data_IF_862156646591
#
_entry.id   IF_862156646591
#
_cell.length_a   1.000
_cell.length_b   1.000
_cell.length_c   1.000
_cell.angle_alpha   90.00
_cell.angle_beta   90.00
_cell.angle_gamma   90.00
#
_symmetry.space_group_name_H-M   'P 1'
#
loop_
_entity.id
_entity.type
_entity.pdbx_description
1 polymer ?
#
# COMPACT_ATOMS: atom_id res chain seq x y z
N UNK A 1 -1.99 18.18 8.58
CA UNK A 1 -1.73 17.43 7.58
C UNK A 1 -2.97 16.79 6.52
N UNK A 2 -3.26 16.84 5.38
CA UNK A 2 -3.88 16.14 4.70
C UNK A 2 -3.55 15.06 4.27
N UNK A 3 -4.26 13.95 4.50
CA UNK A 3 -3.76 13.07 4.00
C UNK A 3 -5.00 12.34 2.97
N UNK A 4 -4.58 11.41 1.62
CA UNK A 4 -5.38 10.85 0.80
C UNK A 4 -5.25 9.54 0.98
N UNK A 5 -6.17 8.64 1.00
CA UNK A 5 -6.29 7.54 1.12
C UNK A 5 -6.79 6.90 -0.33
N UNK A 6 -6.31 6.33 -0.93
CA UNK A 6 -6.76 5.44 -2.37
C UNK A 6 -6.69 4.36 -1.95
N UNK A 7 -8.44 3.86 -2.02
CA UNK A 7 -8.47 2.20 -1.96
C UNK A 7 -8.67 1.95 -0.33
N UNK A 8 -10.23 1.90 0.13
CA UNK A 8 -10.52 1.42 1.32
C UNK A 8 -11.20 -0.34 1.88
N UNK A 9 -10.07 -1.07 1.23
CA UNK A 9 -10.52 -2.10 1.11
C UNK A 9 -10.09 -2.07 2.49
N UNK A 10 -9.60 -4.14 3.25
CA UNK A 10 -9.09 -3.87 4.48
C UNK A 10 -8.02 -3.40 5.19
N UNK A 11 -6.75 -3.27 4.76
CA UNK A 11 -5.97 -2.51 4.96
C UNK A 11 -6.22 -0.74 4.71
N UNK A 12 -6.55 -0.33 3.85
CA UNK A 12 -6.88 1.22 3.10
C UNK A 12 -8.29 1.52 4.73
N UNK A 13 -9.24 0.73 5.13
CA UNK A 13 -9.98 1.07 5.90
C UNK A 13 -9.49 1.01 7.82
N UNK A 14 -8.35 0.08 8.01
CA UNK A 14 -7.52 0.17 9.15
C UNK A 14 -6.97 1.02 9.16
N UNK A 15 -6.00 1.40 7.92
CA UNK A 15 -5.30 2.56 7.98
C UNK A 15 -6.25 4.05 8.44
N UNK A 16 -7.10 4.10 7.93
CA UNK A 16 -7.74 5.47 7.89
C UNK A 16 -8.55 5.46 9.62
N UNK A 17 -9.06 4.28 9.96
CA UNK A 17 -9.95 4.20 11.47
C UNK A 17 -8.63 4.81 12.26
N UNK A 18 -7.21 4.59 12.45
CA UNK A 18 -6.25 4.99 13.01
C UNK A 18 -5.80 6.46 12.83
N UNK A 19 -5.83 6.68 11.51
CA UNK A 19 -5.59 8.17 10.93
C UNK A 19 -6.43 9.45 11.54
N UNK A 20 -7.88 8.87 11.12
CA UNK A 20 -9.11 10.07 11.24
C UNK A 20 -9.08 9.99 12.55
N UNK A 21 -9.23 9.53 13.40
CA UNK A 21 -8.98 9.85 14.55
C UNK A 21 -7.94 10.75 15.41
N UNK A 22 -7.15 11.39 15.06
CA UNK A 22 -6.03 12.14 15.21
C UNK A 22 -6.52 13.75 14.91
N UNK A 23 -6.99 14.41 15.68
CA UNK A 23 -7.41 16.05 15.68
C UNK A 23 -6.42 16.85 14.68
N UNK A 24 -5.05 16.56 14.22
CA UNK A 24 -4.28 17.04 13.29
C UNK A 24 -4.51 16.73 11.88
N UNK A 25 -4.99 15.52 11.98
CA UNK A 25 -5.29 14.80 10.40
C UNK A 25 -6.30 15.26 9.90
N UNK A 26 -6.47 15.70 8.50
CA UNK A 26 -8.07 15.14 7.61
C UNK A 26 -7.73 14.49 6.45
N UNK A 27 -8.35 13.66 6.71
CA UNK A 27 -8.37 12.49 5.96
C UNK A 27 -9.48 12.46 4.51
N UNK A 28 -9.08 12.81 3.17
CA UNK A 28 -9.54 12.55 1.85
C UNK A 28 -9.80 10.66 1.62
N UNK A 29 -10.52 10.16 1.07
CA UNK A 29 -10.66 9.02 0.86
C UNK A 29 -11.17 9.12 -0.90
N UNK A 30 -10.62 8.30 -1.44
CA UNK A 30 -10.85 7.82 -3.02
C UNK A 30 -11.31 6.76 -3.41
N UNK A 31 -12.66 6.23 -3.65
CA UNK A 31 -13.27 5.00 -3.42
C UNK A 31 -14.38 4.99 -4.84
N UNK A 32 -13.85 3.69 -5.36
CA UNK A 32 -15.05 3.13 -6.58
C UNK A 32 -16.65 3.36 -6.29
N UNK A 33 -16.95 2.84 -5.09
CA UNK A 33 -17.89 3.29 -4.82
C UNK A 33 -17.93 3.67 -2.94
N UNK A 34 -19.60 3.88 -2.57
CA UNK A 34 -19.46 3.85 -1.07
C UNK A 34 -19.60 2.63 -0.47
N UNK A 35 -18.48 2.89 1.13
CA UNK A 35 -18.04 2.28 1.85
C UNK A 35 -19.72 1.65 2.88
N UNK A 36 -20.20 0.26 3.13
CA UNK A 36 -20.87 0.20 4.21
C UNK A 36 -20.08 0.44 5.61
N UNK A 37 -19.04 1.06 5.80
CA UNK A 37 -18.57 1.10 6.81
C UNK A 37 -17.90 2.68 7.10
N UNK A 38 -18.13 2.69 8.82
CA UNK A 38 -18.63 4.48 9.38
C UNK A 38 -17.26 4.83 8.62
N UNK A 39 -17.32 5.93 7.86
CA UNK A 39 -15.74 6.86 7.24
C UNK A 39 -16.50 8.29 7.77
N UNK A 40 -17.46 8.66 8.09
CA UNK A 40 -17.77 10.07 8.56
C UNK A 40 -16.98 11.18 9.21
N UNK A 41 -15.83 10.30 9.79
CA UNK A 41 -14.56 11.45 10.35
C UNK A 41 -13.99 12.02 8.91
N UNK A 42 -13.99 11.43 7.35
CA UNK A 42 -13.24 11.51 6.52
C UNK A 42 -14.50 12.41 5.23
N UNK A 43 -13.68 13.18 4.40
CA UNK A 43 -13.72 13.32 3.43
C UNK A 43 -14.45 12.78 1.83
N UNK A 44 -15.06 11.46 2.08
CA UNK A 44 -15.29 10.71 0.87
C UNK A 44 -15.47 11.07 -0.41
N UNK A 45 -14.88 10.48 -1.30
CA UNK A 45 -14.93 11.24 -2.84
C UNK A 45 -14.91 9.68 -3.61
N UNK A 46 -16.01 9.66 -4.20
CA UNK A 46 -16.46 8.71 -5.42
C UNK A 46 -15.67 8.97 -6.80
N UNK A 47 -14.75 8.31 -6.70
CA UNK A 47 -14.27 8.18 -8.68
C UNK A 47 -13.27 6.64 -9.05
N UNK A 48 -12.87 6.48 -9.83
CA UNK A 48 -12.02 6.11 -10.64
C UNK A 48 -10.50 6.01 -10.32
N UNK A 49 -9.66 5.41 -9.50
CA UNK A 49 -8.40 5.21 -9.44
C UNK A 49 -7.20 5.24 -10.93
N UNK A 50 -8.37 4.72 -11.79
CA UNK A 50 -7.42 4.79 -13.48
C UNK A 50 -7.55 6.14 -14.11
N UNK A 51 -8.41 6.80 -13.33
CA UNK A 51 -9.10 7.88 -13.79
C UNK A 51 -7.94 9.32 -13.43
N UNK A 52 -7.45 10.43 -14.39
CA UNK A 52 -6.79 10.98 -13.88
C UNK A 52 -7.31 12.00 -13.27
N UNK A 53 -8.58 12.59 -13.75
CA UNK A 53 -9.15 13.86 -13.35
C UNK A 53 -9.66 13.39 -11.86
N UNK A 54 -10.59 12.24 -11.86
CA UNK A 54 -11.11 11.76 -10.02
C UNK A 54 -9.77 11.74 -9.32
N UNK A 55 -8.88 11.35 -9.34
CA UNK A 55 -7.55 11.82 -9.12
C UNK A 55 -6.91 13.08 -8.78
N UNK A 56 -6.91 13.88 -9.86
CA UNK A 56 -6.63 15.43 -9.60
C UNK A 56 -7.79 16.05 -8.33
N UNK A 57 -9.14 15.56 -8.50
CA UNK A 57 -9.89 16.16 -7.49
C UNK A 57 -9.27 16.29 -6.27
N UNK A 58 -8.74 14.66 -6.18
CA UNK A 58 -9.05 13.71 -4.65
C UNK A 58 -7.26 14.80 -4.08
N UNK A 59 -6.60 14.60 -5.08
CA UNK A 59 -4.89 15.82 -4.66
C UNK A 59 -5.16 16.77 -4.33
N UNK A 60 -6.36 17.62 -4.23
CA UNK A 60 -5.91 19.04 -4.18
C UNK A 60 -6.00 19.37 -2.60
N UNK A 61 -4.87 20.08 -2.15
CA UNK A 61 -4.39 20.28 -0.85
C UNK A 61 -3.88 18.86 -0.40
N UNK A 62 -3.71 17.96 -0.57
CA UNK A 62 -2.92 17.26 -0.04
C UNK A 62 -1.63 17.30 0.31
N UNK A 63 -0.99 16.49 1.28
CA UNK A 63 0.33 16.62 1.81
C UNK A 63 0.64 15.26 1.29
N UNK A 64 0.10 14.57 1.82
CA UNK A 64 0.60 12.59 1.83
C UNK A 64 -0.38 11.74 1.20
N UNK A 65 0.13 10.90 0.34
CA UNK A 65 -0.60 9.71 -0.46
C UNK A 65 -0.39 8.54 0.17
N UNK A 66 -1.26 7.96 1.04
CA UNK A 66 -1.17 6.65 0.79
C UNK A 66 -2.43 5.79 -0.61
N UNK A 67 -1.15 4.88 -1.22
CA UNK A 67 -2.45 3.75 -1.84
C UNK A 67 -2.09 2.42 -1.54
N UNK A 68 -3.72 1.78 -1.89
CA UNK A 68 -3.39 -0.46 -2.04
C UNK A 68 -4.23 -0.35 -2.59
N UNK A 69 -4.37 0.30 -3.64
CA UNK A 69 -5.02 0.04 -4.99
C UNK A 69 -3.51 -1.06 -6.02
N UNK A 70 -4.53 -1.76 -6.68
CA UNK A 70 -3.61 -2.19 -7.49
C UNK A 70 -3.59 -3.89 -7.45
N UNK A 71 -4.42 -4.42 -6.71
CA UNK A 71 -4.69 -5.87 -7.01
C UNK A 71 -5.00 -6.43 -8.11
N UNK A 72 -5.60 -5.68 -9.16
CA UNK A 72 -5.39 -5.86 -10.22
C UNK A 72 -4.89 -5.17 -10.76
N UNK A 73 -4.40 -4.92 -12.12
CA UNK A 73 -4.16 -3.41 -13.49
C UNK A 73 -2.61 -2.43 -12.53
N UNK A 74 -2.19 -2.93 -11.63
CA UNK A 74 -0.98 -1.98 -10.81
C UNK A 74 -0.82 -1.02 -11.55
N UNK A 75 0.03 -1.05 -12.61
CA UNK A 75 0.23 -0.28 -13.83
C UNK A 75 -0.61 0.97 -14.17
N UNK A 76 -1.45 0.36 -14.59
CA UNK A 76 -2.36 1.58 -14.74
C UNK A 76 -2.36 2.35 -14.04
N UNK A 77 -3.03 2.06 -12.53
CA UNK A 77 -3.32 2.77 -11.50
C UNK A 77 -1.98 3.68 -10.93
N UNK A 78 -1.15 3.20 -11.07
CA UNK A 78 0.16 4.03 -10.81
C UNK A 78 0.84 4.92 -12.09
N UNK A 79 0.24 4.68 -13.25
CA UNK A 79 0.14 5.64 -14.12
C UNK A 79 -0.43 6.71 -14.11
N UNK A 80 -2.02 6.61 -13.63
CA UNK A 80 -2.70 7.34 -13.43
C UNK A 80 -2.47 8.20 -12.37
N UNK A 81 -1.69 7.70 -11.18
CA UNK A 81 -1.75 8.48 -9.97
C UNK A 81 -0.67 9.05 -10.16
N UNK A 82 0.63 8.96 -10.50
CA UNK A 82 2.08 9.67 -10.94
C UNK A 82 1.23 10.83 -11.82
N UNK A 83 0.80 10.70 -13.01
CA UNK A 83 0.30 12.19 -13.64
C UNK A 83 -0.53 12.73 -12.90
N UNK A 84 -1.61 12.42 -12.38
CA UNK A 84 -2.05 13.19 -11.28
C UNK A 84 -1.29 14.23 -10.15
N UNK A 85 -0.18 13.08 -9.47
CA UNK A 85 0.19 13.78 -8.36
C UNK A 85 0.98 14.88 -9.73
N UNK A 86 2.10 14.71 -10.06
CA UNK A 86 2.65 15.43 -11.18
C UNK A 86 1.76 16.94 -11.50
N UNK A 87 0.50 17.17 -11.72
CA UNK A 87 -0.32 17.94 -12.22
C UNK A 87 -0.67 18.85 -11.40
N UNK A 88 -0.69 18.44 -10.18
CA UNK A 88 -1.28 18.86 -8.63
C UNK A 88 0.15 19.40 -7.97
N UNK A 89 1.02 18.79 -8.02
CA UNK A 89 2.53 19.13 -7.57
C UNK A 89 2.57 18.47 -6.17
N UNK A 90 1.64 17.53 -5.84
CA UNK A 90 1.73 16.25 -4.68
C UNK A 90 3.22 15.98 -5.33
N UNK A 91 3.83 14.68 -4.19
CA UNK A 91 5.12 14.36 -4.33
C UNK A 91 5.35 13.25 -3.17
N UNK A 92 4.66 13.04 -1.97
CA UNK A 92 4.83 12.33 -1.16
C UNK A 92 3.79 10.96 -1.20
N UNK A 93 4.35 10.09 -2.05
CA UNK A 93 3.90 8.70 -1.64
C UNK A 93 4.13 7.53 -0.96
N UNK A 94 3.23 6.60 -0.11
CA UNK A 94 2.92 5.37 0.15
C UNK A 94 2.56 4.47 -0.89
N UNK A 95 3.47 3.74 -1.56
CA UNK A 95 2.46 2.85 -2.06
C UNK A 95 2.79 0.95 -1.64
N UNK A 96 1.43 0.38 -1.45
CA UNK A 96 1.68 -1.03 -0.97
C UNK A 96 2.04 -1.88 -2.77
N UNK A 97 3.27 -2.75 -2.01
CA UNK A 97 3.43 -4.01 -3.30
C UNK A 97 3.55 -5.62 -2.68
N UNK A 98 4.06 -6.45 -3.30
CA UNK A 98 4.12 -7.24 -2.45
C UNK A 98 5.66 -7.84 -2.54
N UNK A 99 6.22 -8.23 -1.35
CA UNK A 99 7.20 -8.69 -1.37
C UNK A 99 7.95 -9.59 -2.26
N UNK A 100 7.49 -10.40 -3.22
CA UNK A 100 8.17 -10.85 -4.36
C UNK A 100 8.84 -10.72 -5.65
N UNK A 101 8.22 -9.03 -5.71
CA UNK A 101 8.41 -8.07 -6.82
C UNK A 101 9.82 -7.89 -7.21
N UNK A 102 11.05 -7.96 -6.27
CA UNK A 102 12.41 -7.91 -6.63
C UNK A 102 13.20 -9.35 -7.10
N UNK A 103 12.20 -10.37 -6.74
CA UNK A 103 12.96 -11.81 -7.43
C UNK A 103 13.08 -11.99 -8.50
N UNK A 104 13.72 -12.49 -9.55
CA UNK A 104 13.83 -12.69 -10.80
C UNK A 104 12.87 -13.92 -10.74
N UNK A 105 12.58 -14.89 -9.99
CA UNK A 105 11.65 -15.91 -10.06
C UNK A 105 10.84 -16.29 -9.09
N UNK A 106 9.57 -16.24 -8.47
CA UNK A 106 8.66 -17.40 -7.46
C UNK A 106 9.37 -18.41 -7.15
N UNK A 107 9.70 -19.12 -6.14
CA UNK A 107 10.33 -20.33 -5.71
C UNK A 107 9.00 -21.44 -5.63
N UNK A 108 9.55 -22.44 -5.66
CA UNK A 108 8.48 -23.73 -5.10
C UNK A 108 7.85 -23.33 -3.70
N UNK A 109 8.62 -23.03 -2.36
CA UNK A 109 8.45 -22.71 -1.22
C UNK A 109 7.04 -21.30 -1.36
N UNK A 110 7.47 -20.78 -2.20
CA UNK A 110 5.99 -19.28 -2.29
C UNK A 110 4.93 -19.73 -2.98
N UNK A 111 4.85 -20.75 -4.37
CA UNK A 111 3.97 -20.64 -4.40
C UNK A 111 3.15 -22.00 -3.33
N UNK A 112 3.73 -22.89 -2.54
CA UNK A 112 3.42 -23.22 -1.52
C UNK A 112 2.60 -22.71 -0.48
N UNK A 113 3.49 -21.71 -0.10
CA UNK A 113 2.63 -20.55 1.03
C UNK A 113 1.99 -19.52 0.66
N UNK A 114 1.85 -18.95 -1.04
CA UNK A 114 0.39 -18.41 -1.59
C UNK A 114 -0.70 -18.67 -1.29
N UNK A 115 -0.55 -20.43 -1.63
CA UNK A 115 -1.76 -21.24 -1.64
C UNK A 115 -2.03 -21.65 -0.12
N UNK A 116 -1.25 -21.72 0.61
CA UNK A 116 -1.82 -22.11 2.72
C UNK A 116 -2.55 -20.91 2.60
N UNK A 117 -1.66 -19.62 2.41
CA UNK A 117 -1.78 -18.68 3.51
C UNK A 117 -3.30 -17.95 2.42
N UNK A 118 -3.58 -18.11 1.00
CA UNK A 118 -4.60 -17.52 0.27
C UNK A 118 -4.90 -18.48 -0.44
N UNK A 119 -5.18 -19.62 -0.70
CA UNK A 119 -5.32 -20.31 -1.64
C UNK A 119 -5.23 -19.97 -3.13
N UNK A 120 -4.09 -19.26 -3.16
CA UNK A 120 -3.84 -18.59 -4.76
C UNK A 120 -3.54 -20.38 -5.41
N UNK A 121 -3.31 -19.97 -6.88
CA UNK A 121 -2.72 -20.77 -7.78
C UNK A 121 -1.44 -20.59 -7.98
N UNK A 122 -0.45 -21.16 -8.22
CA UNK A 122 0.60 -20.35 -9.43
C UNK A 122 0.28 -19.65 -10.29
N UNK A 123 -0.53 -19.50 -11.22
CA UNK A 123 -0.90 -18.58 -12.17
C UNK A 123 -1.03 -17.07 -11.53
N UNK A 124 -2.13 -17.18 -10.31
CA UNK A 124 -2.70 -16.29 -9.67
C UNK A 124 -1.58 -15.42 -8.96
N UNK A 125 -0.90 -16.37 -8.41
CA UNK A 125 0.40 -15.64 -8.25
C UNK A 125 1.53 -14.68 -8.88
N UNK A 126 1.78 -15.92 -9.74
CA UNK A 126 2.88 -15.60 -10.67
C UNK A 126 1.75 -14.12 -11.55
N UNK A 127 0.62 -13.65 -12.11
CA UNK A 127 -0.10 -13.19 -12.40
C UNK A 127 0.11 -11.72 -11.68
N UNK A 128 -0.27 -12.17 -10.18
CA UNK A 128 -0.25 -11.20 -8.88
C UNK A 128 0.97 -10.17 -8.96
N UNK A 129 2.45 -11.04 -8.66
CA UNK A 129 3.38 -10.41 -8.61
C UNK A 129 4.18 -9.81 -9.94
N UNK A 130 3.88 -10.32 -11.04
CA UNK A 130 3.78 -9.43 -12.64
C UNK A 130 3.14 -8.21 -12.28
N UNK A 131 2.07 -8.05 -12.31
CA UNK A 131 1.16 -7.05 -12.01
C UNK A 131 1.86 -5.72 -10.84
N UNK A 132 2.50 -6.31 -10.03
CA UNK A 132 2.58 -5.17 -8.58
C UNK A 132 3.90 -4.87 -9.59
N UNK A 133 5.00 -5.74 -10.12
CA UNK A 133 6.29 -5.80 -10.40
C UNK A 133 6.11 -4.12 -11.53
N UNK A 134 5.01 -4.28 -12.22
CA UNK A 134 4.99 -3.22 -13.32
C UNK A 134 4.33 -2.13 -12.81
N UNK A 135 3.67 -2.13 -11.71
CA UNK A 135 2.88 -0.73 -11.14
C UNK A 135 4.12 -0.35 -9.89
N UNK A 136 5.33 -1.07 -9.69
CA UNK A 136 6.50 -0.32 -8.65
C UNK A 136 7.35 0.10 -9.82
N UNK A 137 7.47 -0.48 -10.96
CA UNK A 137 8.21 -0.10 -12.06
C UNK A 137 7.62 1.38 -12.58
N UNK A 138 6.55 1.75 -12.63
CA UNK A 138 6.08 3.06 -12.92
C UNK A 138 6.41 4.07 -11.82
N UNK A 139 6.12 4.18 -10.45
CA UNK A 139 6.57 4.58 -9.09
C UNK A 139 7.97 4.77 -9.44
N UNK A 140 8.90 3.59 -9.48
CA UNK A 140 10.25 3.68 -9.41
C UNK A 140 10.75 4.96 -10.40
N UNK A 141 9.83 4.90 -11.88
CA UNK A 141 10.64 5.82 -12.85
C UNK A 141 10.00 7.33 -13.14
N UNK A 142 9.67 7.55 -11.78
CA UNK A 142 8.67 8.85 -11.64
C UNK A 142 9.69 9.22 -10.36
N UNK A 143 9.60 10.94 -10.53
CA UNK A 143 9.82 12.28 -9.66
C UNK A 143 9.41 12.54 -8.18
N UNK A 144 8.55 11.01 -8.14
CA UNK A 144 7.82 11.31 -6.29
C UNK A 144 8.72 10.85 -5.66
N UNK A 145 8.81 11.62 -4.47
CA UNK A 145 9.22 11.43 -2.90
C UNK A 145 8.19 9.98 -2.36
N UNK A 146 8.67 9.20 -2.99
CA UNK A 146 7.84 7.63 -2.74
C UNK A 146 8.44 6.79 -1.95
N UNK A 147 7.62 5.81 -1.13
CA UNK A 147 7.93 4.75 -0.65
C UNK A 147 7.11 3.44 -0.85
N UNK A 148 8.20 2.82 -1.49
CA UNK A 148 7.62 1.46 -2.11
C UNK A 148 6.92 0.34 -0.72
N UNK A 149 5.74 0.03 -0.47
CA UNK A 149 5.77 -0.87 0.75
C UNK A 149 5.58 -2.61 0.20
N UNK A 150 6.96 -3.19 0.08
CA UNK A 150 7.04 -4.27 -0.20
C UNK A 150 6.86 -5.33 1.05
N UNK A 151 5.51 -5.73 1.30
CA UNK A 151 4.84 -5.99 2.51
C UNK A 151 5.37 -7.37 2.20
N UNK A 152 5.25 -8.68 2.90
CA UNK A 152 4.71 -9.85 2.69
C UNK A 152 3.67 -10.17 3.47
N UNK A 153 3.17 -11.47 2.94
CA UNK A 153 1.69 -11.81 3.15
C UNK A 153 0.92 -11.13 4.76
N UNK A 154 -0.06 -11.24 4.03
CA UNK A 154 -0.62 -10.41 5.69
C UNK A 154 -1.44 -11.44 6.49
N UNK A 155 -1.61 -12.03 7.73
CA UNK A 155 -2.64 -12.41 8.11
C UNK A 155 -4.05 -11.12 8.79
N UNK A 156 -5.08 -11.96 8.39
CA UNK A 156 -6.34 -11.16 8.93
C UNK A 156 -6.63 -11.27 10.43
N UNK A 157 -5.65 -10.75 11.35
CA UNK A 157 -6.14 -10.63 12.47
C UNK A 157 -5.32 -9.74 13.38
N UNK A 158 -5.43 -9.37 14.48
CA UNK A 158 -5.11 -8.40 14.88
C UNK A 158 -3.96 -8.46 16.07
N UNK A 159 -3.18 -9.79 15.85
CA UNK A 159 -1.93 -10.18 16.75
C UNK A 159 -1.17 -8.56 16.68
N UNK A 160 -0.34 -8.30 17.12
CA UNK A 160 0.74 -7.73 17.16
C UNK A 160 2.47 -7.96 17.00
N UNK A 161 2.61 -8.25 15.73
CA UNK A 161 3.80 -8.64 15.07
C UNK A 161 5.01 -7.77 15.54
N UNK A 162 6.03 -8.75 16.20
CA UNK A 162 7.20 -7.59 15.57
C UNK A 162 7.89 -7.40 14.19
N UNK A 163 7.84 -6.35 13.62
CA UNK A 163 8.03 -6.24 12.60
C UNK A 163 9.78 -6.07 12.00
N UNK A 164 10.07 -6.72 10.88
CA UNK A 164 11.29 -6.29 10.53
C UNK A 164 10.66 -5.69 9.33
N UNK A 165 11.58 -4.43 9.27
CA UNK A 165 11.36 -3.16 8.43
C UNK A 165 12.90 -2.75 7.85
N UNK A 166 13.10 -2.82 6.25
CA UNK A 166 14.36 -3.28 6.00
C UNK A 166 14.36 -2.65 4.41
N UNK A 167 15.23 -2.47 4.25
CA UNK A 167 15.57 -2.19 2.29
C UNK A 167 15.13 -3.16 1.87
N UNK A 168 14.50 -3.01 0.63
CA UNK A 168 14.30 -4.00 0.19
C UNK A 168 15.07 -4.53 -0.76
N UNK A 169 15.43 -5.58 -1.24
CA UNK A 169 16.57 -6.76 -1.67
C UNK A 169 15.72 -8.32 -2.27
N UNK A 170 15.83 -8.70 -3.06
CA UNK A 170 15.68 -10.34 -3.49
C UNK A 170 15.86 -11.19 -2.20
N UNK A 171 15.46 -10.82 -1.81
CA UNK A 171 15.67 -11.90 0.27
C UNK A 171 14.21 -11.17 1.13
N UNK A 172 13.74 -11.86 1.69
CA UNK A 172 13.07 -11.54 2.81
C UNK A 172 13.53 -12.09 4.56
N UNK A 173 13.48 -11.31 5.17
CA UNK A 173 14.33 -11.63 6.32
C UNK A 173 13.22 -12.72 7.33
N UNK A 174 12.08 -12.01 7.21
CA UNK A 174 10.55 -12.52 7.85
C UNK A 174 9.39 -13.08 7.40
N UNK A 175 8.83 -13.41 8.08
CA UNK A 175 7.56 -14.00 7.18
C UNK A 175 6.19 -13.66 7.20
N UNK A 176 4.88 -14.00 6.96
CA UNK A 176 3.49 -13.14 7.05
C UNK A 176 3.30 -12.50 8.51
N UNK A 177 2.86 -11.52 8.27
CA UNK A 177 2.49 -10.26 9.01
C UNK A 177 0.74 -10.04 9.56
N UNK A 178 0.19 -9.69 10.63
CA UNK A 178 -0.83 -9.28 11.06
C UNK A 178 -0.90 -7.84 10.33
N UNK A 179 -2.14 -7.91 9.37
CA UNK A 179 -2.88 -6.61 9.06
C UNK A 179 -3.10 -5.25 10.27
N UNK A 180 -3.23 -5.05 11.40
CA UNK A 180 -3.24 -4.81 12.45
C UNK A 180 -1.30 -4.30 12.78
N UNK A 181 -0.47 -4.59 12.67
CA UNK A 181 1.26 -4.24 12.68
C UNK A 181 1.22 -3.52 11.49
N UNK A 182 0.92 -3.81 10.22
CA UNK A 182 0.97 -3.45 8.72
C UNK A 182 0.54 -2.02 9.07
N UNK A 183 -0.88 -1.70 9.42
CA UNK A 183 -1.56 -0.76 9.58
C UNK A 183 -1.16 0.35 10.31
N UNK A 184 -0.74 -0.12 11.95
CA UNK A 184 -0.11 0.72 12.64
C UNK A 184 1.20 1.17 12.18
N UNK A 185 1.98 0.12 11.49
CA UNK A 185 3.42 1.13 11.40
C UNK A 185 2.99 2.05 9.52
N UNK A 186 2.21 2.14 9.20
CA UNK A 186 1.71 2.62 8.00
C UNK A 186 1.43 3.93 8.54
N UNK A 187 0.37 3.78 9.89
CA UNK A 187 0.07 5.05 10.18
C UNK A 187 0.98 5.55 11.05
N UNK A 188 2.19 5.61 11.68
CA UNK A 188 3.10 6.17 11.70
C UNK A 188 4.01 6.80 10.59
N UNK A 189 3.70 6.14 9.55
CA UNK A 189 4.85 6.48 8.36
C UNK A 189 3.86 7.73 7.86
N UNK A 190 2.60 7.79 7.73
CA UNK A 190 1.54 8.90 7.67
C UNK A 190 1.58 10.00 8.79
N UNK A 191 2.38 9.92 9.55
CA UNK A 191 1.98 10.76 11.02
C UNK A 191 3.33 11.78 11.06
N UNK A 192 4.51 10.24 10.32
CA UNK A 192 5.25 10.98 10.06
C UNK A 192 6.65 11.31 8.83
N UNK A 193 5.90 11.35 8.10
CA UNK A 193 6.08 11.27 5.98
C UNK A 193 7.28 11.31 5.73
N UNK A 194 8.22 12.65 6.65
CA UNK A 194 9.67 12.78 6.27
C UNK A 194 10.77 11.92 7.27
N UNK A 195 10.50 11.08 7.73
CA UNK A 195 11.08 9.83 8.35
C UNK A 195 11.71 8.67 7.69
N UNK A 196 10.74 8.92 7.08
CA UNK A 196 10.51 7.12 6.10
C UNK A 196 11.66 7.44 4.95
N UNK A 197 12.33 6.24 4.55
CA UNK A 197 13.06 6.92 3.28
C UNK A 197 12.21 6.83 1.74
N UNK A 198 12.84 7.41 0.45
CA UNK A 198 12.35 7.51 -0.38
C UNK A 198 12.84 6.42 -1.28
N UNK A 199 12.51 5.24 -0.99
CA UNK A 199 12.93 3.53 -1.61
C UNK A 199 12.13 3.36 -1.14
N UNK A 200 12.32 1.63 -1.45
CA UNK A 200 11.27 0.60 -1.49
C UNK A 200 11.85 0.09 0.36
N UNK A 201 10.78 -0.46 1.36
CA UNK A 201 10.50 -0.71 2.02
C UNK A 201 10.32 -2.82 1.96
N UNK A 202 11.49 -3.32 2.74
CA UNK A 202 10.72 -4.83 2.54
C UNK A 202 10.08 -5.07 4.02
N UNK A 203 8.94 -5.41 4.26
CA UNK A 203 7.95 -5.35 5.35
C UNK A 203 7.97 -6.87 5.82
N UNK A 204 8.28 -7.19 6.80
CA UNK A 204 7.60 -8.82 7.36
C UNK A 204 7.47 -8.69 8.87
N UNK A 205 7.14 -9.97 9.32
CA UNK A 205 7.05 -10.34 10.69
C UNK A 205 8.37 -11.55 11.15
N UNK A 206 9.11 -10.93 12.45
CA UNK A 206 10.23 -12.33 12.67
C UNK A 206 9.55 -13.22 12.98
N UNK A 207 9.54 -14.44 12.90
CA UNK A 207 9.00 -15.58 13.25
C UNK A 207 8.79 -15.85 14.46
N UNK A 208 8.07 -15.81 15.15
CA UNK A 208 7.62 -16.34 16.58
C UNK A 208 8.31 -17.56 16.85
N UNK A 209 9.35 -17.27 18.45
CA UNK A 209 9.83 -18.67 18.48
C UNK A 209 8.57 -19.79 18.93
N UNK A 210 9.44 -20.94 18.31
CA UNK A 210 8.60 -22.03 18.62
C UNK A 210 8.57 -22.67 19.81
#
# INVERSE_FOLDING_TARGET
MNILIIGTGKLGYEVYRRVAVMPQHHVTLLDHHRHEHDVSLATQLIGDASNVDDLKRALRGIDVVFSTVGITHAAQFATALVQAMDAVGVKRLFWTTQFQINYDQISEAMYTLAHREFGFSREVETTYVAGQKAGAAVIRNSDLDYTLLACHFFKYNDEVDQLIVEPAGNAVSGGPLSLFSLATLITDMLEHPQDYPQRELMISARPGEK
#
